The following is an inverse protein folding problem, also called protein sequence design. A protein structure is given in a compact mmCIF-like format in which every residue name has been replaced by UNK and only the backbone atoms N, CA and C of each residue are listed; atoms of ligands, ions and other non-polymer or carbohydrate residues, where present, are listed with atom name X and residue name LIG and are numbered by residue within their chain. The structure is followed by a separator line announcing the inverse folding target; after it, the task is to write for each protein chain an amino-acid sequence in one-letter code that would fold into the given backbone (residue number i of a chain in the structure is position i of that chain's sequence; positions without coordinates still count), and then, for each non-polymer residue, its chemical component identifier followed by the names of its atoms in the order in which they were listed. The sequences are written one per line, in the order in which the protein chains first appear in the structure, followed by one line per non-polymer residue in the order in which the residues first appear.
data_IF_806515568954
#
_entry.id   IF_806515568954
#
_cell.length_a   1.000
_cell.length_b   1.000
_cell.length_c   1.000
_cell.angle_alpha   90.00
_cell.angle_beta   90.00
_cell.angle_gamma   90.00
#
_symmetry.space_group_name_H-M   'P 1'
#
loop_
_entity.id
_entity.type
_entity.pdbx_description
1 polymer ?
#
# COMPACT_ATOMS: atom_id res chain seq x y z
N UNK A 1 -51.10 -36.23 -5.92
CA UNK A 1 -49.75 -36.48 -5.78
C UNK A 1 -49.26 -35.60 -5.22
N UNK A 2 -48.49 -35.73 -3.97
CA UNK A 2 -48.63 -35.25 -2.80
C UNK A 2 -46.39 -35.40 -2.96
N UNK A 3 -46.18 -34.15 -3.37
CA UNK A 3 -44.53 -33.72 -2.82
C UNK A 3 -43.69 -33.78 -1.67
N UNK A 4 -43.57 -35.06 -1.39
CA UNK A 4 -42.72 -34.82 0.30
C UNK A 4 -41.46 -34.10 -0.23
N UNK A 5 -41.35 -32.93 0.87
CA UNK A 5 -40.08 -32.28 0.93
C UNK A 5 -39.39 -33.02 2.44
N UNK A 6 -38.23 -33.52 2.19
CA UNK A 6 -37.62 -33.78 2.97
C UNK A 6 -36.32 -32.95 2.99
N UNK A 7 -36.06 -32.09 3.81
CA UNK A 7 -34.48 -31.47 4.01
C UNK A 7 -33.78 -32.25 4.57
N UNK A 8 -32.25 -31.84 4.23
CA UNK A 8 -30.86 -32.70 4.93
C UNK A 8 -31.00 -32.09 5.93
N UNK A 9 -30.43 -32.77 6.82
CA UNK A 9 -29.91 -32.92 8.43
C UNK A 9 -28.66 -32.13 8.50
N UNK A 10 -28.64 -31.00 9.00
CA UNK A 10 -27.25 -30.04 9.77
C UNK A 10 -26.33 -30.89 10.15
N UNK A 11 -24.83 -31.27 9.58
CA UNK A 11 -24.10 -31.77 10.29
C UNK A 11 -23.72 -30.73 11.73
N UNK A 12 -22.94 -31.60 12.48
CA UNK A 12 -22.64 -30.60 14.14
C UNK A 12 -21.27 -30.02 13.91
N UNK A 13 -21.29 -28.81 13.83
CA UNK A 13 -20.41 -28.51 14.31
C UNK A 13 -18.72 -28.55 14.86
N UNK A 14 -18.40 -29.25 14.33
CA UNK A 14 -16.68 -29.56 15.07
C UNK A 14 -15.73 -28.13 15.42
N UNK A 15 -16.01 -28.22 16.90
CA UNK A 15 -15.32 -26.75 17.60
C UNK A 15 -13.78 -26.90 16.94
N UNK A 16 -13.12 -26.44 16.67
CA UNK A 16 -11.25 -26.45 16.77
C UNK A 16 -10.35 -27.01 17.68
N UNK A 17 -9.34 -27.76 17.75
CA UNK A 17 -8.87 -27.87 18.33
C UNK A 17 -8.17 -27.23 19.97
N UNK A 18 -8.48 -27.32 20.55
CA UNK A 18 -8.12 -25.73 21.58
C UNK A 18 -6.17 -25.99 21.48
N UNK A 19 -5.47 -25.18 21.12
CA UNK A 19 -4.20 -25.01 20.87
C UNK A 19 -3.53 -25.47 22.57
N UNK A 20 -2.86 -26.73 22.90
CA UNK A 20 -2.26 -26.62 24.07
C UNK A 20 -1.40 -25.22 24.20
N UNK A 21 -1.40 -24.92 25.42
CA UNK A 21 -0.34 -23.65 25.53
C UNK A 21 0.55 -24.13 25.96
N UNK A 22 2.05 -24.20 25.19
CA UNK A 22 3.19 -24.62 25.83
C UNK A 22 3.74 -23.58 26.95
N UNK A 23 3.87 -24.22 28.09
CA UNK A 23 4.34 -23.60 29.29
C UNK A 23 5.17 -22.29 28.63
N UNK A 24 4.66 -21.22 30.00
CA UNK A 24 5.74 -20.23 29.77
C UNK A 24 6.37 -20.11 30.88
N UNK A 25 8.20 -20.57 30.01
CA UNK A 25 9.36 -19.81 30.25
C UNK A 25 9.38 -18.30 31.18
N UNK A 26 9.51 -18.14 32.15
CA UNK A 26 9.07 -17.12 32.67
C UNK A 26 9.90 -15.48 31.94
N UNK A 27 9.11 -14.56 31.39
CA UNK A 27 10.14 -13.00 30.50
C UNK A 27 10.91 -12.83 31.30
N UNK A 28 11.96 -12.75 30.82
CA UNK A 28 13.26 -11.51 31.27
C UNK A 28 12.60 -10.23 31.63
N UNK A 29 12.72 -9.96 32.70
CA UNK A 29 12.43 -8.91 33.39
C UNK A 29 12.68 -7.39 32.53
N UNK A 30 12.02 -6.51 31.84
CA UNK A 30 11.79 -6.10 31.24
C UNK A 30 13.27 -4.85 31.63
N UNK A 31 14.58 -4.84 30.52
CA UNK A 31 15.50 -3.91 30.52
C UNK A 31 15.17 -3.32 29.27
N UNK A 32 13.90 -2.88 28.64
CA UNK A 32 13.38 -1.98 27.37
C UNK A 32 13.83 -0.55 27.66
N UNK A 33 13.87 0.10 29.22
CA UNK A 33 14.06 0.92 29.84
C UNK A 33 14.87 1.94 29.40
N UNK A 34 16.60 1.50 29.44
CA UNK A 34 17.56 2.15 29.08
C UNK A 34 18.51 2.31 28.06
N UNK A 35 18.10 1.63 26.90
CA UNK A 35 18.98 1.46 25.73
C UNK A 35 18.44 2.38 24.46
N UNK A 36 17.52 3.58 24.53
CA UNK A 36 17.12 4.16 23.73
C UNK A 36 17.50 5.63 23.32
N UNK A 37 19.02 5.52 24.46
CA UNK A 37 20.19 6.75 24.43
C UNK A 37 20.62 7.16 23.16
N UNK A 38 21.14 6.34 22.29
CA UNK A 38 22.53 6.29 21.50
C UNK A 38 22.08 5.92 19.64
N UNK A 39 21.09 5.98 19.49
CA UNK A 39 21.29 6.79 17.55
C UNK A 39 21.55 8.42 17.82
N UNK A 40 22.63 8.68 17.86
CA UNK A 40 23.37 9.95 17.86
C UNK A 40 22.69 10.79 16.07
N UNK A 41 21.12 10.41 15.96
CA UNK A 41 21.17 11.70 15.38
C UNK A 41 21.00 12.49 16.58
N UNK A 42 22.31 13.51 16.21
CA UNK A 42 22.12 14.79 17.05
C UNK A 42 21.37 15.75 16.31
N UNK A 43 20.50 16.11 17.19
CA UNK A 43 19.55 17.15 17.04
C UNK A 43 20.15 18.11 16.34
N UNK A 44 20.73 18.40 15.21
CA UNK A 44 20.77 19.46 14.34
C UNK A 44 19.92 20.12 14.23
N UNK A 45 19.89 21.39 15.29
CA UNK A 45 18.71 22.20 15.03
C UNK A 45 18.17 22.58 13.63
N UNK A 46 17.06 22.10 13.53
CA UNK A 46 16.53 22.08 11.91
C UNK A 46 17.11 23.46 11.12
N UNK A 47 18.00 23.87 9.96
CA UNK A 47 18.20 25.05 9.40
C UNK A 47 17.29 25.94 9.58
N UNK A 48 17.46 27.24 9.72
CA UNK A 48 15.84 28.26 10.08
C UNK A 48 15.31 28.21 8.63
N UNK A 49 13.99 27.85 8.95
CA UNK A 49 13.49 27.95 8.23
C UNK A 49 13.48 29.33 7.43
N UNK A 50 13.39 29.29 5.96
CA UNK A 50 13.42 30.40 5.10
C UNK A 50 12.18 31.17 5.61
N UNK A 51 12.12 32.55 5.75
CA UNK A 51 10.84 33.40 6.09
C UNK A 51 10.09 33.00 5.01
N UNK A 52 9.06 32.59 5.00
CA UNK A 52 8.15 32.51 4.30
C UNK A 52 7.48 34.04 3.69
N UNK A 53 7.39 33.97 2.27
CA UNK A 53 7.40 35.21 1.86
C UNK A 53 6.27 35.86 2.42
N UNK A 54 5.82 37.29 2.96
CA UNK A 54 4.30 37.97 3.60
C UNK A 54 3.03 37.53 1.70
N UNK A 55 1.98 37.27 2.51
CA UNK A 55 1.13 37.03 2.07
C UNK A 55 1.10 37.66 0.44
N UNK A 56 1.34 37.85 -0.93
CA UNK A 56 0.90 38.28 -1.81
C UNK A 56 -0.12 38.72 -2.09
N UNK A 57 -0.46 39.99 -1.57
CA UNK A 57 -2.00 41.18 -2.10
C UNK A 57 -2.94 40.56 -3.17
N UNK A 58 -3.66 40.46 -4.27
CA UNK A 58 -4.14 40.09 -5.14
C UNK A 58 -4.23 41.53 -6.15
N UNK A 59 -2.87 40.44 -6.85
CA UNK A 59 -2.87 42.30 -8.10
C UNK A 59 -3.83 41.78 -8.88
N UNK A 60 -4.15 43.09 -9.30
CA UNK A 60 -4.21 43.58 -10.58
C UNK A 60 -4.03 42.74 -12.11
N UNK A 61 -5.50 42.26 -12.67
CA UNK A 61 -5.44 41.41 -13.80
C UNK A 61 -4.33 42.57 -15.15
N UNK A 62 -3.31 41.78 -15.08
CA UNK A 62 -2.48 42.37 -16.59
C UNK A 62 -2.99 42.09 -17.37
N UNK A 63 -2.84 42.63 -18.53
CA UNK A 63 -2.82 42.10 -19.97
C UNK A 63 -1.68 41.05 -20.07
N UNK A 64 -2.29 39.80 -21.00
CA UNK A 64 -2.02 38.27 -21.23
C UNK A 64 -0.93 39.14 -22.19
N UNK A 65 -0.12 38.55 -22.36
CA UNK A 65 1.13 38.09 -23.14
C UNK A 65 0.74 37.05 -23.88
N UNK A 66 1.24 37.06 -25.26
CA UNK A 66 0.70 36.11 -26.45
C UNK A 66 1.96 34.72 -26.52
N UNK A 67 0.69 33.71 -26.40
CA UNK A 67 1.18 32.20 -26.41
C UNK A 67 2.51 32.47 -27.76
N UNK A 68 3.21 31.53 -27.42
CA UNK A 68 4.35 31.26 -28.69
C UNK A 68 3.17 30.12 -29.77
N UNK A 69 2.96 30.76 -30.65
CA UNK A 69 2.89 30.03 -31.69
C UNK A 69 3.54 28.72 -31.90
N UNK A 70 2.93 27.35 -32.33
CA UNK A 70 3.58 26.10 -32.53
C UNK A 70 4.07 26.51 -33.99
N UNK A 71 5.52 25.97 -34.24
CA UNK A 71 6.18 26.36 -35.09
C UNK A 71 5.55 25.02 -36.38
N UNK A 72 5.37 25.35 -37.70
CA UNK A 72 4.64 24.32 -38.92
C UNK A 72 5.55 23.26 -38.68
N UNK A 73 5.64 22.52 -38.49
CA UNK A 73 6.30 21.06 -38.95
C UNK A 73 6.49 21.34 -40.63
N UNK A 74 8.22 21.38 -40.73
CA UNK A 74 8.34 20.89 -42.61
C UNK A 74 7.51 19.83 -42.99
N UNK A 75 6.78 20.20 -43.93
CA UNK A 75 6.44 19.14 -44.92
C UNK A 75 7.23 18.64 -46.08
N UNK A 76 7.91 17.25 -45.07
CA UNK A 76 8.54 16.07 -45.80
C UNK A 76 8.09 15.89 -46.98
N UNK A 77 8.91 16.27 -48.38
CA UNK A 77 8.67 15.54 -49.45
C UNK A 77 8.28 14.09 -49.65
N UNK A 78 7.28 14.01 -50.47
CA UNK A 78 7.28 13.06 -51.12
C UNK A 78 8.74 12.18 -51.79
N UNK A 79 9.44 11.40 -51.32
CA UNK A 79 10.42 10.12 -52.06
C UNK A 79 9.27 9.38 -52.66
N UNK A 80 9.63 9.61 -54.26
CA UNK A 80 9.17 8.37 -54.96
C UNK A 80 9.64 7.38 -54.21
N UNK A 81 9.01 6.01 -54.18
CA UNK A 81 9.29 4.57 -53.36
C UNK A 81 9.00 4.06 -55.19
N UNK A 82 10.31 3.06 -55.24
CA UNK A 82 9.98 2.01 -56.28
C UNK A 82 9.74 0.79 -55.81
N UNK A 83 8.85 0.23 -56.86
CA UNK A 83 8.64 -1.08 -56.76
C UNK A 83 7.27 -1.65 -55.62
N UNK A 84 6.30 -1.98 -56.53
CA UNK A 84 5.26 -3.28 -55.49
C UNK A 84 5.72 -4.32 -55.36
N UNK A 85 6.14 -5.00 -54.28
CA UNK A 85 6.42 -6.00 -53.50
C UNK A 85 4.84 -6.56 -53.30
N UNK A 86 4.76 -7.70 -54.16
CA UNK A 86 3.36 -8.11 -53.72
C UNK A 86 3.19 -8.45 -52.11
N UNK A 87 2.55 -8.06 -50.90
CA UNK A 87 2.05 -8.18 -49.95
C UNK A 87 1.46 -9.25 -49.91
N UNK A 88 1.80 -10.65 -49.29
CA UNK A 88 0.73 -11.59 -49.22
C UNK A 88 -0.35 -10.93 -48.45
N UNK A 89 -1.92 -10.81 -49.63
CA UNK A 89 -3.15 -10.60 -48.72
C UNK A 89 -3.34 -11.39 -47.45
N UNK A 90 -2.50 -11.28 -46.51
CA UNK A 90 -3.45 -12.18 -45.12
C UNK A 90 -4.66 -11.74 -44.79
N UNK A 91 -5.62 -12.97 -45.54
CA UNK A 91 -7.01 -12.54 -45.26
C UNK A 91 -7.44 -12.51 -43.96
N UNK A 92 -7.04 -11.55 -43.27
CA UNK A 92 -7.54 -10.70 -41.77
C UNK A 92 -8.71 -11.35 -41.73
N UNK A 93 -9.23 -12.54 -41.13
CA UNK A 93 -11.04 -12.45 -40.91
C UNK A 93 -12.09 -11.34 -40.75
N UNK A 94 -12.74 -10.67 -41.21
CA UNK A 94 -13.79 -9.34 -40.75
C UNK A 94 -14.38 -9.39 -39.05
N UNK A 95 -14.43 -10.71 -38.49
CA UNK A 95 -14.62 -11.26 -37.35
C UNK A 95 -13.17 -10.59 -36.43
N UNK A 96 -11.98 -10.45 -37.00
CA UNK A 96 -11.15 -10.13 -36.06
C UNK A 96 -11.08 -8.89 -35.30
N UNK A 97 -11.87 -7.75 -36.27
CA UNK A 97 -12.09 -6.43 -36.50
C UNK A 97 -13.23 -6.39 -35.88
N UNK A 98 -13.89 -6.80 -35.38
CA UNK A 98 -15.18 -6.45 -34.60
C UNK A 98 -14.40 -6.66 -33.00
N UNK A 99 -14.10 -6.05 -33.13
CA UNK A 99 -13.81 -5.20 -31.32
C UNK A 99 -15.06 -5.22 -30.63
N UNK A 100 -15.05 -6.40 -29.62
CA UNK A 100 -15.84 -6.98 -28.88
C UNK A 100 -16.23 -5.89 -28.23
N UNK A 101 -15.30 -4.54 -27.42
CA UNK A 101 -15.47 -3.50 -26.68
C UNK A 101 -15.94 -2.16 -27.41
N UNK A 102 -16.80 -2.30 -28.86
CA UNK A 102 -17.27 -1.02 -29.53
C UNK A 102 -18.61 -1.48 -29.81
N UNK A 103 -19.34 -0.82 -29.04
CA UNK A 103 -21.12 -1.71 -29.54
C UNK A 103 -21.05 -1.12 -30.89
N UNK A 104 -20.39 -0.19 -31.41
CA UNK A 104 -20.89 0.41 -32.96
C UNK A 104 -19.65 -0.05 -34.05
N UNK A 105 -20.30 -0.60 -34.87
CA UNK A 105 -19.10 -0.58 -36.35
C UNK A 105 -19.16 0.50 -36.76
N UNK A 106 -17.26 0.95 -36.13
CA UNK A 106 -16.42 2.33 -36.74
C UNK A 106 -16.62 3.35 -35.99
N UNK A 107 -15.89 3.93 -36.35
CA UNK A 107 -16.31 5.31 -35.65
C UNK A 107 -17.19 5.97 -35.42
N UNK A 108 -17.79 6.51 -34.40
CA UNK A 108 -19.00 7.14 -33.90
C UNK A 108 -19.32 8.09 -35.45
N UNK A 109 -20.24 8.16 -36.00
CA UNK A 109 -20.44 9.09 -36.87
C UNK A 109 -21.71 9.93 -36.74
N UNK A 110 -22.73 9.88 -35.98
CA UNK A 110 -23.46 11.02 -34.81
C UNK A 110 -23.01 11.58 -34.06
N UNK A 111 -23.58 12.68 -33.36
CA UNK A 111 -23.13 13.54 -32.40
C UNK A 111 -23.95 12.71 -31.02
N UNK A 112 -24.45 12.26 -31.23
CA UNK A 112 -25.15 11.11 -30.50
C UNK A 112 -24.76 9.76 -29.71
N UNK A 113 -23.92 9.03 -31.29
CA UNK A 113 -23.04 8.06 -31.08
C UNK A 113 -22.03 8.36 -29.91
N UNK A 114 -21.16 9.56 -30.25
CA UNK A 114 -20.08 10.58 -29.74
C UNK A 114 -20.50 10.39 -28.32
N UNK A 115 -21.76 11.12 -27.73
CA UNK A 115 -22.09 11.15 -26.31
C UNK A 115 -22.30 10.14 -25.56
N UNK A 116 -22.57 8.77 -26.33
CA UNK A 116 -23.05 7.55 -25.60
C UNK A 116 -21.78 6.77 -25.56
N UNK A 117 -20.65 7.12 -26.63
CA UNK A 117 -19.15 6.49 -26.07
C UNK A 117 -18.68 7.28 -25.10
N UNK A 118 -18.95 8.52 -24.99
CA UNK A 118 -18.01 9.55 -24.40
C UNK A 118 -18.39 9.15 -22.96
N UNK A 119 -20.16 8.72 -22.53
CA UNK A 119 -20.45 8.35 -21.37
C UNK A 119 -19.92 6.62 -20.89
N UNK A 120 -20.09 5.86 -21.81
CA UNK A 120 -19.21 4.68 -21.20
C UNK A 120 -17.93 4.61 -20.91
N UNK A 121 -16.82 5.29 -22.09
CA UNK A 121 -15.54 5.74 -21.78
C UNK A 121 -15.51 6.15 -19.78
N UNK A 122 -16.64 7.12 -19.42
CA UNK A 122 -16.53 7.76 -18.42
C UNK A 122 -16.91 6.69 -17.02
N UNK A 123 -17.54 6.08 -17.71
CA UNK A 123 -18.38 4.66 -16.84
C UNK A 123 -17.33 3.97 -16.65
N UNK A 124 -16.56 3.72 -17.50
CA UNK A 124 -15.31 2.72 -17.69
C UNK A 124 -14.16 3.14 -16.70
N UNK A 125 -13.88 3.99 -17.00
CA UNK A 125 -12.93 4.66 -16.48
C UNK A 125 -12.90 5.19 -14.74
N UNK A 126 -14.03 5.66 -14.56
CA UNK A 126 -14.47 5.40 -13.09
C UNK A 126 -14.73 3.82 -12.72
N UNK A 127 -15.14 3.67 -12.89
CA UNK A 127 -15.20 1.30 -12.78
C UNK A 127 -13.71 1.37 -12.15
N UNK A 128 -13.01 1.62 -12.77
CA UNK A 128 -11.45 0.93 -12.73
C UNK A 128 -10.91 1.49 -11.55
N UNK A 129 -10.93 3.05 -12.01
CA UNK A 129 -10.55 3.57 -10.58
C UNK A 129 -11.07 3.53 -9.27
N UNK A 130 -11.98 3.20 -9.17
CA UNK A 130 -12.72 2.75 -8.10
C UNK A 130 -12.06 1.18 -7.95
N UNK A 131 -11.92 0.37 -8.69
CA UNK A 131 -11.62 -1.07 -8.46
C UNK A 131 -10.40 -1.35 -8.31
N UNK A 132 -9.49 -0.41 -8.63
CA UNK A 132 -8.06 -0.11 -8.65
C UNK A 132 -7.53 0.40 -7.13
N UNK A 133 -8.35 1.52 -6.56
CA UNK A 133 -8.40 2.15 -5.23
C UNK A 133 -8.80 1.05 -4.09
N UNK A 134 -9.57 0.49 -4.36
CA UNK A 134 -10.25 -0.81 -3.56
C UNK A 134 -9.17 -1.49 -3.09
N UNK A 135 -8.79 -2.31 -4.56
CA UNK A 135 -7.21 -3.78 -4.60
C UNK A 135 -6.45 -2.99 -4.05
N UNK A 136 -5.82 -1.83 -3.53
CA UNK A 136 -4.90 -0.79 -2.64
C UNK A 136 -4.84 -1.10 -1.51
N UNK A 137 -6.08 -0.55 -0.84
CA UNK A 137 -6.67 0.02 0.29
C UNK A 137 -6.91 -1.48 0.99
N UNK A 138 -7.53 -2.07 0.17
CA UNK A 138 -7.41 -4.04 0.73
C UNK A 138 -6.21 -4.41 1.08
N UNK A 139 -5.12 -4.12 0.05
CA UNK A 139 -3.90 -4.78 0.49
C UNK A 139 -3.28 -4.01 1.56
N UNK A 140 -3.34 -2.42 1.43
CA UNK A 140 -2.58 -1.74 2.73
C UNK A 140 -3.63 -2.42 4.05
N UNK A 141 -4.24 -2.40 4.08
CA UNK A 141 -5.17 -2.98 5.45
C UNK A 141 -4.77 -4.27 5.87
N UNK A 142 -4.74 -5.53 4.84
CA UNK A 142 -3.71 -6.43 5.41
C UNK A 142 -2.48 -6.27 5.75
N UNK A 143 -1.61 -5.49 4.96
CA UNK A 143 -0.22 -5.25 5.60
C UNK A 143 0.05 -4.81 7.34
N UNK A 144 -0.87 -3.76 7.13
CA UNK A 144 -1.28 -3.26 8.78
C UNK A 144 -1.54 -4.26 9.38
N UNK A 145 -2.47 -5.22 9.10
CA UNK A 145 -2.89 -6.37 10.00
C UNK A 145 -1.79 -7.20 10.69
N UNK A 146 -1.10 -7.28 8.94
CA UNK A 146 -0.15 -8.20 9.30
C UNK A 146 1.10 -7.81 10.08
N UNK A 147 1.72 -6.40 10.57
CA UNK A 147 2.70 -5.70 11.19
C UNK A 147 1.92 -5.55 12.15
N UNK A 148 0.41 -5.58 13.08
CA UNK A 148 -0.14 -5.38 13.96
C UNK A 148 0.25 -6.25 15.05
N UNK A 149 0.24 -8.10 13.91
CA UNK A 149 0.06 -9.00 14.53
C UNK A 149 1.39 -9.02 14.91
N UNK A 150 2.44 -9.09 14.56
CA UNK A 150 4.00 -9.20 14.50
C UNK A 150 4.30 -8.07 15.85
N UNK A 151 3.92 -7.01 16.15
CA UNK A 151 4.18 -6.17 17.13
C UNK A 151 3.02 -6.29 18.52
N UNK A 152 2.81 -7.51 18.41
CA UNK A 152 1.67 -7.87 19.72
C UNK A 152 2.53 -7.41 21.32
N UNK A 153 3.58 -7.88 21.15
CA UNK A 153 4.09 -7.31 22.37
C UNK A 153 4.43 -5.93 22.96
N UNK A 154 4.55 -5.33 21.91
CA UNK A 154 4.35 -3.13 21.94
C UNK A 154 2.97 -2.84 22.14
N UNK A 155 2.10 -3.58 21.40
CA UNK A 155 0.58 -3.39 21.68
C UNK A 155 0.32 -3.62 23.30
N UNK A 156 0.58 -4.72 23.62
CA UNK A 156 -0.01 -5.68 24.76
C UNK A 156 1.05 -4.14 25.68
N UNK A 157 2.52 -3.56 26.00
CA UNK A 157 2.75 -2.76 26.63
C UNK A 157 2.17 -1.13 26.49
N UNK A 158 1.32 -1.16 25.46
CA UNK A 158 1.01 -0.25 24.94
C UNK A 158 -0.03 0.01 25.87
N UNK A 159 -0.89 -0.94 25.39
CA UNK A 159 -2.55 -0.85 26.03
C UNK A 159 -2.18 -1.26 28.03
N UNK A 160 -1.30 -1.81 28.24
CA UNK A 160 -0.66 -1.95 30.05
C UNK A 160 -0.92 -0.67 30.09
N UNK A 161 -0.31 0.74 29.79
CA UNK A 161 0.00 1.65 30.07
C UNK A 161 -1.55 2.53 29.82
N UNK A 162 -1.70 1.93 29.03
CA UNK A 162 -3.30 2.64 28.61
C UNK A 162 -4.60 2.95 29.95
N UNK A 163 -4.14 1.20 30.58
CA UNK A 163 -5.29 0.55 31.33
C UNK A 163 -4.79 1.38 32.91
N UNK A 164 -3.39 0.64 32.85
CA UNK A 164 -2.55 0.52 34.49
C UNK A 164 -2.06 1.93 34.85
N UNK A 165 -1.42 2.77 33.65
CA UNK A 165 -0.69 3.94 34.02
C UNK A 165 -0.79 5.03 34.46
N UNK A 166 0.00 5.97 35.18
CA UNK A 166 -0.58 7.11 35.57
C UNK A 166 -1.68 8.22 34.87
N UNK A 167 -2.24 8.46 35.77
CA UNK A 167 -3.46 9.32 35.23
C UNK A 167 -2.92 10.48 34.14
N UNK A 168 -1.82 10.80 33.96
CA UNK A 168 -1.14 11.91 33.46
C UNK A 168 -0.18 11.01 32.37
N UNK A 169 0.12 10.14 32.33
CA UNK A 169 0.53 9.19 31.38
C UNK A 169 -0.58 8.73 30.21
N UNK A 170 -1.63 8.74 30.75
CA UNK A 170 -2.76 7.95 30.01
C UNK A 170 -3.54 9.43 29.62
N UNK A 171 -3.66 10.20 30.15
CA UNK A 171 -3.94 11.75 29.45
C UNK A 171 -2.88 12.03 27.92
N UNK A 172 -1.39 11.68 28.56
CA UNK A 172 -0.49 12.19 27.16
C UNK A 172 -0.61 11.04 26.27
N UNK A 173 -1.29 9.57 26.29
CA UNK A 173 -1.44 8.57 25.29
C UNK A 173 -0.20 7.84 25.62
N UNK A 174 0.83 7.50 26.55
CA UNK A 174 1.54 6.90 26.85
C UNK A 174 2.48 6.99 26.01
N UNK A 175 3.16 8.33 25.72
CA UNK A 175 4.12 8.61 24.43
C UNK A 175 5.56 7.48 24.70
N UNK A 176 5.83 6.96 25.13
CA UNK A 176 6.96 6.37 25.19
C UNK A 176 6.80 4.36 24.62
N UNK A 177 5.53 4.23 25.34
CA UNK A 177 5.05 2.79 24.46
C UNK A 177 4.39 3.15 23.08
N UNK A 178 3.71 4.17 22.78
CA UNK A 178 3.28 4.40 21.55
C UNK A 178 4.32 4.84 20.85
N UNK A 179 5.55 5.54 20.91
CA UNK A 179 6.70 5.32 20.17
C UNK A 179 7.34 4.23 20.03
N UNK A 180 7.42 3.48 20.58
CA UNK A 180 7.92 2.24 20.45
C UNK A 180 6.68 1.28 19.10
N UNK A 181 5.36 1.14 19.90
CA UNK A 181 4.80 0.48 18.68
C UNK A 181 4.87 1.08 17.51
N UNK A 182 4.57 2.07 17.34
CA UNK A 182 4.74 2.71 16.04
C UNK A 182 6.10 2.45 15.27
N UNK A 183 7.14 2.76 15.74
CA UNK A 183 8.55 2.15 15.68
C UNK A 183 8.87 0.53 15.24
N UNK A 184 7.85 -0.52 15.87
CA UNK A 184 7.58 -1.63 15.65
C UNK A 184 6.88 -1.86 14.12
N UNK A 185 5.75 -0.99 14.50
CA UNK A 185 4.59 -0.97 13.04
C UNK A 185 5.66 -0.75 11.59
N UNK A 186 6.24 0.36 11.61
CA UNK A 186 7.04 1.27 11.00
C UNK A 186 8.01 0.03 10.38
N UNK A 187 9.17 -0.65 11.32
CA UNK A 187 9.66 -1.78 10.52
C UNK A 187 9.27 -2.94 10.22
N UNK A 188 7.95 -3.35 10.64
CA UNK A 188 7.49 -4.27 10.28
C UNK A 188 7.05 -4.46 8.75
N UNK A 189 6.03 -3.55 8.65
CA UNK A 189 5.79 -2.79 7.08
C UNK A 189 6.91 -2.89 6.10
N UNK A 190 8.05 -2.43 6.72
CA UNK A 190 8.90 -2.39 5.98
C UNK A 190 9.41 -3.79 5.72
N UNK A 191 9.79 -4.83 6.38
CA UNK A 191 10.00 -6.11 6.31
C UNK A 191 9.39 -6.76 5.46
N UNK A 192 7.65 -7.05 5.77
CA UNK A 192 7.02 -7.36 4.81
C UNK A 192 6.48 -7.40 3.39
N UNK A 193 6.54 -5.35 2.82
CA UNK A 193 6.94 -5.14 1.82
C UNK A 193 8.26 -5.52 0.97
N UNK A 194 9.42 -5.92 1.96
CA UNK A 194 10.50 -6.32 0.77
C UNK A 194 10.55 -8.12 0.65
N UNK A 195 10.29 -8.53 1.70
CA UNK A 195 9.57 -9.74 1.30
C UNK A 195 8.28 -10.14 0.40
N UNK A 196 7.72 -8.87 -0.02
CA UNK A 196 6.84 -8.87 -0.84
C UNK A 196 5.27 -9.40 -0.57
N UNK A 197 4.90 -9.06 0.76
CA UNK A 197 3.74 -9.56 1.27
C UNK A 197 2.36 -8.69 0.35
N UNK A 198 2.53 -7.92 -0.17
CA UNK A 198 1.33 -7.50 -1.09
C UNK A 198 1.54 -8.08 -2.27
N UNK A 199 2.28 -8.45 -2.67
CA UNK A 199 1.99 -9.63 -4.01
C UNK A 199 0.29 -10.52 -4.18
N UNK A 200 0.19 -9.91 -5.57
CA UNK A 200 -1.93 -10.13 -5.57
C UNK A 200 -1.66 -12.07 -5.77
N UNK A 201 -0.54 -13.03 -5.72
CA UNK A 201 -0.59 -14.34 -6.44
C UNK A 201 -0.32 -15.06 -4.85
N UNK A 202 0.01 -14.47 -3.54
CA UNK A 202 0.18 -14.89 -2.45
C UNK A 202 -0.87 -16.14 -1.98
N UNK A 203 -0.85 -17.19 -1.90
CA UNK A 203 -1.64 -17.94 -0.60
C UNK A 203 -1.82 -17.39 0.72
N UNK A 204 -2.66 -18.02 1.22
CA UNK A 204 -2.69 -17.33 2.77
C UNK A 204 -1.61 -18.23 3.51
N UNK A 205 -1.27 -19.30 2.70
CA UNK A 205 -0.05 -19.82 3.24
C UNK A 205 1.01 -19.20 3.45
N UNK A 206 1.42 -18.77 2.40
CA UNK A 206 2.79 -18.13 1.97
C UNK A 206 2.36 -16.77 2.65
N UNK A 207 1.53 -15.93 2.86
CA UNK A 207 1.69 -14.76 3.68
C UNK A 207 1.85 -14.70 5.08
N UNK A 208 1.73 -15.88 5.55
CA UNK A 208 1.72 -16.06 6.60
C UNK A 208 3.39 -16.23 6.98
N UNK A 209 3.92 -17.55 6.24
CA UNK A 209 5.54 -17.85 6.03
C UNK A 209 6.04 -16.43 6.12
N UNK A 210 5.45 -15.41 5.19
CA UNK A 210 6.57 -14.29 5.25
C UNK A 210 6.33 -12.97 6.33
N UNK A 211 4.69 -13.24 6.88
CA UNK A 211 4.72 -12.58 8.26
C UNK A 211 5.92 -13.36 9.30
N UNK A 212 5.99 -14.38 9.33
CA UNK A 212 6.88 -15.11 10.55
C UNK A 212 8.21 -14.74 9.81
N UNK A 213 8.57 -14.92 9.00
CA UNK A 213 10.28 -14.26 8.21
C UNK A 213 10.23 -12.94 8.97
N UNK A 214 9.45 -11.81 8.39
CA UNK A 214 9.35 -10.20 8.78
C UNK A 214 9.76 -10.23 10.45
N UNK A 215 8.99 -11.11 11.04
CA UNK A 215 8.88 -10.86 12.37
C UNK A 215 10.31 -11.12 12.85
N UNK A 216 10.73 -12.43 13.01
CA UNK A 216 12.15 -13.17 12.63
C UNK A 216 13.59 -11.79 12.50
N UNK A 217 13.19 -11.17 11.31
CA UNK A 217 14.88 -10.64 10.55
C UNK A 217 14.22 -9.04 11.96
N UNK A 218 13.47 -8.92 12.06
CA UNK A 218 12.69 -7.64 13.33
C UNK A 218 13.77 -8.05 14.81
N UNK A 219 13.52 -8.97 14.94
CA UNK A 219 14.22 -9.89 16.78
C UNK A 219 15.47 -9.93 16.05
N UNK A 220 16.21 -10.05 14.96
CA UNK A 220 17.42 -10.39 15.46
C UNK A 220 18.22 -8.55 14.85
N UNK A 221 17.59 -8.18 14.30
CA UNK A 221 17.81 -6.92 14.25
C UNK A 221 18.05 -5.68 15.35
N UNK A 222 16.75 -6.20 16.41
CA UNK A 222 17.25 -6.06 17.57
C UNK A 222 18.49 -6.32 18.16
N UNK A 223 18.40 -7.80 18.03
CA UNK A 223 19.27 -8.47 19.45
C UNK A 223 20.75 -7.57 19.14
N UNK A 224 20.92 -7.28 17.70
CA UNK A 224 22.06 -7.12 17.15
C UNK A 224 22.05 -5.22 17.55
N UNK A 225 21.30 -4.48 17.56
CA UNK A 225 20.79 -3.24 18.18
C UNK A 225 21.41 -3.05 19.28
N UNK A 226 21.06 -3.95 19.99
CA UNK A 226 21.08 -4.40 21.68
C UNK A 226 22.76 -4.55 22.06
N UNK A 227 23.40 -5.77 21.11
CA UNK A 227 24.53 -5.54 21.64
C UNK A 227 25.33 -4.81 20.91
N UNK A 228 25.14 -3.86 19.98
CA UNK A 228 26.43 -2.54 19.47
C UNK A 228 26.29 -1.73 20.92
N UNK A 229 24.93 -1.44 21.20
CA UNK A 229 24.84 -0.39 22.29
C UNK A 229 25.64 -0.65 23.65
N UNK A 230 26.00 -2.12 24.00
CA UNK A 230 26.28 -2.53 25.06
C UNK A 230 27.68 -2.27 24.71
N UNK A 231 28.54 -3.04 23.39
CA UNK A 231 30.08 -2.48 23.39
C UNK A 231 30.45 -1.52 23.02
N UNK A 232 29.50 -0.16 22.98
CA UNK A 232 29.94 1.10 23.16
C UNK A 232 29.95 2.11 24.39
N UNK A 233 28.36 1.37 25.37
CA UNK A 233 28.91 1.59 26.58
C UNK A 233 30.31 1.55 27.44
N UNK A 234 30.58 0.09 27.33
CA UNK A 234 31.59 -0.91 27.50
C UNK A 234 33.38 -0.29 26.90
N UNK A 235 32.84 0.65 26.04
CA UNK A 235 34.13 1.61 25.33
C UNK A 235 34.51 2.76 25.79
N UNK A 236 33.15 3.40 27.05
CA UNK A 236 33.80 4.74 27.45
C UNK A 236 33.85 4.74 28.89
#
# INVERSE_FOLDING_TARGET
MAADSSAPPLAPSQSPPSAQASQASSPPQSLFGRALGFLGLSAQPPPPRPSSPPPSQPADPQPRTPSPQPTPQSQSQPQPHPHPHPHPTLDIPNAIWENPYHPLPGPPKTPQERAQLQQLIQQERTALTTAVYAAKTQTQLSLAQAARRNCADADLEYNRCMLQGSWFERMRLCPAQKAGLDKCLEIQKQNLQLLGYTKGSLTARERAIIADEADQAYLQAMEKATAASEEQDNAS
#
